data_IF_699610805534
#
_entry.id   IF_699610805534
#
_cell.length_a   1.000
_cell.length_b   1.000
_cell.length_c   1.000
_cell.angle_alpha   90.00
_cell.angle_beta   90.00
_cell.angle_gamma   90.00
#
_symmetry.space_group_name_H-M   'P 1'
#
loop_
_entity.id
_entity.type
_entity.pdbx_description
1 polymer ?
#
# COMPACT_ATOMS: atom_id res chain seq x y z
N UNK A 1 -16.85 -12.27 14.50
CA UNK A 1 -15.26 -12.37 13.93
C UNK A 1 -14.27 -11.74 15.08
N UNK A 2 -13.61 -10.49 15.18
CA UNK A 2 -13.13 -9.98 16.21
C UNK A 2 -13.01 -10.74 17.77
N UNK A 3 -13.53 -11.49 18.30
CA UNK A 3 -13.49 -12.63 19.16
C UNK A 3 -12.65 -13.69 18.48
N UNK A 4 -13.25 -13.96 17.14
CA UNK A 4 -12.17 -15.16 16.82
C UNK A 4 -10.61 -14.98 16.95
N UNK A 5 -10.42 -14.06 16.34
CA UNK A 5 -9.45 -13.59 15.77
C UNK A 5 -8.16 -13.22 17.11
N UNK A 6 -8.50 -12.59 18.46
CA UNK A 6 -8.06 -12.84 19.88
C UNK A 6 -7.50 -13.73 19.93
N UNK A 7 -8.50 -15.23 19.63
CA UNK A 7 -8.41 -16.61 20.54
C UNK A 7 -7.06 -17.14 19.77
N UNK A 8 -6.83 -16.98 18.38
CA UNK A 8 -5.44 -17.37 17.56
C UNK A 8 -4.45 -17.27 18.30
N UNK A 9 -3.19 -18.03 17.62
CA UNK A 9 -1.98 -17.62 18.18
C UNK A 9 -1.51 -16.02 17.40
N UNK A 10 -0.74 -15.22 18.14
CA UNK A 10 -0.32 -13.95 17.21
C UNK A 10 0.50 -14.01 16.34
N UNK A 11 -0.16 -13.17 15.33
CA UNK A 11 0.54 -13.05 14.36
C UNK A 11 2.29 -12.76 14.78
N UNK A 12 3.36 -12.72 13.66
CA UNK A 12 5.01 -12.36 13.64
C UNK A 12 4.86 -11.14 13.26
N UNK A 13 3.89 -10.53 12.30
CA UNK A 13 3.92 -9.55 11.71
C UNK A 13 2.33 -9.30 11.33
N UNK A 14 1.77 -7.90 11.85
CA UNK A 14 0.56 -7.65 11.35
C UNK A 14 0.58 -6.07 10.53
N UNK A 15 0.15 -5.90 9.29
CA UNK A 15 -0.26 -4.48 8.67
C UNK A 15 -1.78 -4.06 8.96
N UNK A 16 -1.56 -2.59 9.06
CA UNK A 16 -2.84 -1.86 9.02
C UNK A 16 -2.51 -0.76 8.04
N UNK A 17 -3.29 -0.69 6.64
CA UNK A 17 -3.32 0.17 5.57
C UNK A 17 -4.78 0.90 5.72
N UNK A 18 -4.44 2.27 5.55
CA UNK A 18 -5.44 3.45 6.27
C UNK A 18 -5.43 4.50 4.99
N UNK A 19 -6.96 4.28 4.96
CA UNK A 19 -6.89 4.84 3.68
C UNK A 19 -7.64 6.77 3.45
N UNK A 20 -8.64 6.89 4.56
CA UNK A 20 -9.40 8.35 4.35
C UNK A 20 -9.15 9.39 5.76
N UNK A 21 -8.82 10.18 5.53
CA UNK A 21 -8.60 10.44 7.10
C UNK A 21 -10.33 10.89 8.00
N UNK A 22 -11.49 10.85 7.59
CA UNK A 22 -12.77 11.00 7.71
C UNK A 22 -13.10 9.26 8.53
N UNK A 23 -12.08 8.40 8.37
CA UNK A 23 -11.95 7.26 9.21
C UNK A 23 -11.85 6.88 10.22
N UNK A 24 -10.92 8.23 10.78
CA UNK A 24 -10.58 8.86 11.97
C UNK A 24 -10.57 7.69 13.33
N UNK A 25 -11.81 7.66 13.74
CA UNK A 25 -12.14 6.46 14.68
C UNK A 25 -11.94 5.08 14.49
N UNK A 26 -12.47 4.74 13.05
CA UNK A 26 -12.13 3.31 12.63
C UNK A 26 -10.53 2.65 12.53
N UNK A 27 -9.78 3.91 12.10
CA UNK A 27 -8.66 3.64 11.66
C UNK A 27 -7.97 3.24 13.15
N UNK A 28 -7.88 4.17 14.75
CA UNK A 28 -7.63 4.06 15.15
C UNK A 28 -8.35 2.74 16.51
N UNK A 29 -9.53 2.61 15.77
CA UNK A 29 -10.23 1.03 16.70
C UNK A 29 -9.58 -0.33 15.86
N UNK A 30 -9.34 0.02 14.72
CA UNK A 30 -8.57 -0.90 13.98
C UNK A 30 -6.90 -1.35 14.46
N UNK A 31 -6.17 -0.24 14.29
CA UNK A 31 -4.59 -0.03 15.43
C UNK A 31 -4.67 -0.23 16.55
N UNK A 32 -5.16 -0.98 17.48
CA UNK A 32 -5.65 -0.99 18.64
C UNK A 32 -6.00 -2.49 18.83
N UNK A 33 -6.77 -2.66 17.92
CA UNK A 33 -7.38 -4.00 17.93
C UNK A 33 -5.79 -5.19 17.38
N UNK A 34 -5.21 -4.42 16.02
CA UNK A 34 -4.11 -4.94 15.52
C UNK A 34 -3.20 -5.37 16.96
N UNK A 35 -2.77 -4.29 17.65
CA UNK A 35 -1.73 -4.68 19.06
C UNK A 35 -2.26 -5.41 19.77
N UNK A 36 -3.45 -6.14 19.27
CA UNK A 36 -3.81 -7.27 20.44
C UNK A 36 -3.35 -8.76 19.59
N UNK A 37 -3.55 -8.69 17.97
CA UNK A 37 -2.90 -9.39 17.14
C UNK A 37 -1.82 -10.22 16.79
N UNK A 38 -0.84 -8.87 16.94
CA UNK A 38 0.53 -9.17 17.04
C UNK A 38 1.49 -9.58 18.07
N UNK A 39 2.34 -10.67 18.35
CA UNK A 39 3.52 -10.94 19.28
C UNK A 39 4.45 -10.23 20.00
N UNK A 40 4.84 -9.46 18.83
CA UNK A 40 5.68 -7.67 18.83
C UNK A 40 5.07 -6.54 18.94
N UNK A 41 5.06 -5.54 19.25
CA UNK A 41 4.42 -3.92 18.88
C UNK A 41 5.25 -3.70 17.82
N UNK A 42 6.82 -4.16 17.83
CA UNK A 42 7.73 -3.32 17.11
C UNK A 42 7.26 -4.10 15.49
N UNK A 43 6.67 -5.29 14.93
CA UNK A 43 6.12 -5.81 14.01
C UNK A 43 4.76 -5.15 13.67
N UNK A 44 4.66 -4.18 13.95
CA UNK A 44 2.81 -3.91 14.08
C UNK A 44 3.66 -2.56 12.92
N UNK A 45 3.18 -3.20 11.16
CA UNK A 45 3.13 -1.91 10.75
C UNK A 45 2.09 -0.76 10.46
N UNK A 46 1.98 0.12 10.42
CA UNK A 46 0.86 1.25 9.74
C UNK A 46 1.56 1.96 8.94
N UNK A 47 0.41 2.13 7.68
CA UNK A 47 0.39 2.69 6.32
C UNK A 47 -0.20 3.56 5.78
N UNK A 48 -0.20 4.40 4.33
CA UNK A 48 -1.39 4.36 3.76
C UNK A 48 -1.26 6.05 3.98
N UNK A 49 -2.49 6.31 2.80
CA UNK A 49 -2.66 7.85 2.93
C UNK A 49 -2.84 8.49 4.18
N UNK A 50 -3.71 8.79 4.62
CA UNK A 50 -4.25 8.87 6.42
C UNK A 50 -3.07 8.65 7.20
N UNK A 51 -2.17 7.53 7.34
CA UNK A 51 -0.71 7.53 8.05
C UNK A 51 -0.08 8.34 7.83
N UNK A 52 0.21 8.89 6.37
CA UNK A 52 0.93 9.52 5.51
C UNK A 52 0.75 10.83 6.01
N UNK A 53 -0.27 11.57 5.70
CA UNK A 53 -1.05 13.07 5.68
C UNK A 53 -1.09 13.43 7.37
N UNK A 54 -1.32 12.47 8.31
CA UNK A 54 -0.78 12.92 9.82
C UNK A 54 -0.67 11.39 10.57
N UNK A 55 0.58 11.30 10.37
CA UNK A 55 1.35 10.55 10.87
C UNK A 55 1.69 10.77 12.60
N UNK A 56 1.81 12.19 12.93
CA UNK A 56 2.07 12.84 14.44
C UNK A 56 0.53 12.21 15.41
N UNK A 57 -0.27 12.17 14.62
CA UNK A 57 -1.63 12.26 15.39
C UNK A 57 -1.97 10.81 15.22
N UNK A 58 -1.33 9.91 14.46
CA UNK A 58 -1.69 8.89 14.84
C UNK A 58 -0.49 8.22 15.70
N UNK A 59 0.45 8.45 15.43
CA UNK A 59 2.01 7.81 16.39
C UNK A 59 1.19 8.80 17.97
N UNK A 60 0.61 9.99 17.89
CA UNK A 60 0.30 10.28 19.23
C UNK A 60 -0.66 9.29 20.07
N UNK A 61 -1.53 9.17 18.94
CA UNK A 61 -2.95 8.26 19.69
C UNK A 61 -2.35 6.98 19.66
N UNK A 62 -1.62 6.47 19.50
CA UNK A 62 -1.26 4.55 19.53
C UNK A 62 -0.39 4.52 20.08
N UNK A 63 0.62 5.47 20.05
CA UNK A 63 2.16 5.31 20.21
C UNK A 63 2.90 4.33 19.12
N UNK A 64 2.42 3.78 18.14
CA UNK A 64 2.67 3.17 17.14
C UNK A 64 3.34 4.54 15.76
N UNK A 65 4.84 4.64 15.15
CA UNK A 65 5.07 5.57 14.37
C UNK A 65 4.68 4.38 12.84
N UNK A 66 3.79 5.79 12.01
CA UNK A 66 3.49 4.83 11.11
C UNK A 66 4.71 5.16 9.72
N UNK A 67 4.53 4.58 8.93
CA UNK A 67 5.32 4.18 7.19
C UNK A 67 4.63 5.20 6.73
N UNK A 68 5.44 6.34 5.95
CA UNK A 68 4.93 7.75 5.47
C UNK A 68 5.19 7.42 3.61
N UNK A 69 4.45 7.57 3.31
CA UNK A 69 4.73 8.01 1.99
C UNK A 69 4.51 6.04 0.99
N UNK A 70 5.19 5.86 -0.21
CA UNK A 70 5.80 5.01 -0.96
C UNK A 70 6.67 3.98 -0.31
N UNK A 71 6.43 2.79 -1.03
CA UNK A 71 7.12 1.50 -0.48
C UNK A 71 8.67 1.35 -1.45
N UNK A 72 9.12 2.72 -1.95
CA UNK A 72 10.14 2.90 -3.29
C UNK A 72 11.52 2.91 -2.56
N UNK A 73 11.82 2.17 -1.51
CA UNK A 73 13.47 1.99 -1.09
C UNK A 73 13.10 0.69 -0.29
N UNK A 74 14.53 -0.18 0.11
CA UNK A 74 14.46 -1.39 0.58
C UNK A 74 13.93 -1.07 2.14
N UNK A 75 13.03 -1.73 2.42
CA UNK A 75 11.92 -1.59 3.60
C UNK A 75 12.78 -2.28 4.87
N UNK A 76 13.84 -1.49 5.20
CA UNK A 76 14.80 -1.84 6.63
C UNK A 76 14.39 -2.23 8.03
N UNK A 77 12.78 -1.66 7.81
CA UNK A 77 11.86 -2.24 9.47
C UNK A 77 11.46 -3.41 9.80
N UNK A 78 11.68 -4.12 8.70
CA UNK A 78 11.53 -5.51 8.21
C UNK A 78 12.13 -6.50 8.78
N UNK A 79 13.92 -5.89 8.56
CA UNK A 79 15.07 -6.54 8.14
C UNK A 79 15.86 -5.38 7.92
N UNK A 80 16.90 -5.44 8.35
CA UNK A 80 18.44 -4.35 7.81
C UNK A 80 18.69 -4.82 6.87
N UNK A 81 19.11 -6.15 6.79
CA UNK A 81 19.59 -6.60 5.23
C UNK A 81 18.38 -6.92 4.02
N UNK A 82 17.16 -6.24 4.38
CA UNK A 82 16.24 -6.43 3.21
C UNK A 82 16.79 -5.76 2.05
N UNK A 83 16.79 -6.47 1.22
CA UNK A 83 17.22 -5.69 -0.25
C UNK A 83 15.81 -5.20 -1.38
N UNK A 84 15.09 -6.05 -1.24
CA UNK A 84 13.72 -5.95 -1.54
C UNK A 84 12.90 -4.59 -1.32
N UNK A 85 12.77 -3.90 -3.11
CA UNK A 85 11.86 -2.47 -2.91
C UNK A 85 10.39 -2.77 -3.25
N UNK A 86 9.40 -2.67 -1.90
CA UNK A 86 8.51 -3.01 -2.23
C UNK A 86 7.29 -2.74 -3.65
N UNK A 87 7.95 -1.46 -3.68
CA UNK A 87 7.10 -1.15 -4.71
C UNK A 87 7.78 -1.52 -6.46
N UNK A 88 8.49 -2.55 -6.41
CA UNK A 88 9.11 -3.07 -7.39
C UNK A 88 8.66 -4.40 -7.62
N UNK A 89 8.07 -5.02 -6.55
CA UNK A 89 7.85 -6.82 -6.59
C UNK A 89 6.28 -6.57 -7.30
N UNK A 90 6.03 -7.78 -8.40
CA UNK A 90 5.32 -7.63 -9.59
C UNK A 90 3.83 -8.18 -7.77
N UNK A 91 2.80 -7.41 -8.36
CA UNK A 91 1.46 -7.75 -7.78
C UNK A 91 1.00 -9.12 -7.02
N UNK A 92 0.77 -9.80 -6.43
CA UNK A 92 0.33 -10.54 -5.66
C UNK A 92 -1.18 -10.65 -6.14
N UNK A 93 -1.50 -11.34 -7.24
CA UNK A 93 -3.12 -11.47 -7.54
C UNK A 93 -3.79 -12.78 -6.92
N UNK A 94 -2.84 -13.57 -6.13
CA UNK A 94 -3.93 -14.77 -4.96
C UNK A 94 -4.68 -14.25 -4.32
N UNK A 95 -4.25 -13.06 -3.65
CA UNK A 95 -5.29 -12.62 -2.31
C UNK A 95 -6.60 -12.27 -2.89
N UNK A 96 -6.94 -12.19 -4.51
CA UNK A 96 -7.98 -11.88 -5.03
C UNK A 96 -9.04 -13.43 -4.62
N UNK A 97 -8.13 -14.44 -4.53
CA UNK A 97 -9.05 -15.73 -4.64
C UNK A 97 -9.37 -15.86 -2.87
N UNK A 98 -9.09 -15.44 -1.84
CA UNK A 98 -9.28 -15.74 -0.78
C UNK A 98 -10.63 -14.44 -0.31
N UNK A 99 -11.05 -13.41 -1.36
CA UNK A 99 -11.92 -12.55 -0.64
C UNK A 99 -13.55 -13.38 -1.79
N UNK A 100 -14.66 -13.41 -1.12
CA UNK A 100 -15.90 -13.71 -1.49
C UNK A 100 -16.81 -12.61 -2.09
N UNK A 101 -15.81 -11.85 -3.16
CA UNK A 101 -15.96 -10.45 -4.01
C UNK A 101 -15.09 -10.67 -5.24
N UNK A 102 -16.29 -10.76 -6.02
CA UNK A 102 -15.68 -10.49 -7.73
C UNK A 102 -15.68 -9.30 -8.10
N UNK A 103 -14.44 -8.51 -7.60
CA UNK A 103 -13.69 -7.32 -8.29
C UNK A 103 -14.34 -6.83 -9.85
N UNK A 104 -14.76 -5.80 -10.62
CA UNK A 104 -15.03 -5.69 -11.95
C UNK A 104 -13.91 -5.61 -12.67
N UNK A 105 -12.73 -5.27 -12.53
CA UNK A 105 -11.44 -5.37 -13.17
C UNK A 105 -10.58 -6.41 -12.56
N UNK A 106 -11.05 -7.50 -11.81
CA UNK A 106 -10.08 -8.53 -11.81
C UNK A 106 -9.50 -9.18 -12.64
N UNK A 107 -9.78 -9.11 -14.13
CA UNK A 107 -8.95 -9.44 -15.29
C UNK A 107 -8.21 -8.78 -16.08
N UNK A 108 -7.78 -7.50 -15.26
CA UNK A 108 -6.58 -6.56 -15.74
C UNK A 108 -5.53 -6.68 -14.85
N UNK A 109 -4.27 -6.24 -15.66
CA UNK A 109 -3.19 -5.77 -15.26
C UNK A 109 -3.37 -4.62 -14.86
N UNK A 110 -2.67 -4.35 -13.37
CA UNK A 110 -2.38 -2.82 -12.57
C UNK A 110 -1.18 -2.25 -12.85
N UNK A 111 -0.82 -1.63 -12.94
CA UNK A 111 0.18 -1.08 -13.49
C UNK A 111 0.22 0.75 -13.14
N UNK A 112 1.54 1.56 -13.25
CA UNK A 112 1.50 2.62 -13.63
C UNK A 112 2.57 3.06 -14.79
N UNK A 113 2.38 4.44 -15.22
CA UNK A 113 3.38 4.46 -16.34
C UNK A 113 3.75 6.17 -15.63
N UNK A 114 3.68 6.33 -14.96
CA UNK A 114 4.29 7.63 -14.10
C UNK A 114 4.32 7.10 -12.57
N UNK A 115 4.92 8.29 -11.24
CA UNK A 115 4.78 7.88 -10.00
C UNK A 115 4.66 9.27 -9.87
N UNK A 116 3.59 10.09 -8.98
CA UNK A 116 3.87 11.21 -8.42
C UNK A 116 3.30 12.34 -9.60
N UNK A 117 3.26 13.37 -9.02
CA UNK A 117 2.37 14.20 -10.39
C UNK A 117 3.10 15.62 -10.58
N UNK A 118 2.84 16.28 -11.79
CA UNK A 118 3.85 17.47 -11.98
C UNK A 118 2.74 18.48 -11.22
N UNK A 119 1.63 18.46 -10.91
CA UNK A 119 0.84 19.45 -9.86
C UNK A 119 0.99 19.12 -8.65
N UNK A 120 1.13 20.38 -7.63
CA UNK A 120 0.73 20.91 -6.64
C UNK A 120 -0.55 21.45 -6.13
N UNK A 121 -1.47 20.36 -6.45
CA UNK A 121 -2.99 21.37 -6.09
C UNK A 121 -3.25 21.11 -4.53
N UNK A 122 -3.84 22.42 -3.97
CA UNK A 122 -4.07 22.48 -2.43
C UNK A 122 -4.98 21.40 -1.93
N UNK A 123 -5.58 21.21 -2.48
CA UNK A 123 -6.48 19.80 -1.79
C UNK A 123 -5.98 18.53 -1.97
N UNK A 124 -4.96 18.20 -2.82
CA UNK A 124 -4.34 17.00 -3.49
C UNK A 124 -3.42 16.51 -2.25
N UNK A 125 -3.32 15.16 -2.05
CA UNK A 125 -2.57 14.36 -1.17
C UNK A 125 -1.57 14.23 -1.51
N UNK A 126 -1.26 13.75 -2.88
CA UNK A 126 -0.44 12.83 -4.27
C UNK A 126 0.57 13.54 -3.40
N UNK A 127 1.24 15.14 -3.32
CA UNK A 127 2.58 15.97 -3.12
C UNK A 127 2.98 15.29 -2.21
N UNK A 128 2.61 14.91 -0.91
CA UNK A 128 2.59 14.43 0.37
C UNK A 128 2.89 13.24 0.62
N UNK A 129 2.60 12.14 -0.53
CA UNK A 129 2.70 10.93 -0.63
C UNK A 129 3.52 10.44 -1.54
N UNK A 130 3.76 10.84 -2.59
CA UNK A 130 4.23 10.89 -3.57
C UNK A 130 5.06 12.24 -4.17
N UNK A 131 6.24 12.67 -3.16
CA UNK A 131 6.64 13.76 -3.34
C UNK A 131 7.71 14.05 -4.29
N UNK A 132 7.85 12.85 -5.32
CA UNK A 132 8.88 13.10 -6.37
C UNK A 132 8.02 13.12 -7.40
N UNK A 133 8.06 13.32 -8.72
CA UNK A 133 7.49 12.73 -10.11
C UNK A 133 8.68 12.37 -10.55
N UNK A 134 7.78 11.03 -10.71
CA UNK A 134 8.74 10.13 -11.59
C UNK A 134 8.42 10.02 -13.05
N UNK A 135 8.48 10.00 -14.82
CA UNK A 135 8.21 10.62 -15.68
C UNK A 135 7.66 9.19 -16.24
N UNK A 136 9.07 7.96 -16.20
CA UNK A 136 8.94 6.77 -16.76
C UNK A 136 8.75 5.55 -15.44
N UNK A 137 8.07 5.01 -15.45
CA UNK A 137 7.87 3.03 -15.02
C UNK A 137 8.51 2.13 -15.92
N UNK A 138 8.74 1.29 -15.60
CA UNK A 138 9.16 0.15 -16.99
C UNK A 138 8.18 -0.65 -16.87
N UNK A 139 6.66 -0.46 -16.94
CA UNK A 139 5.45 -0.85 -17.03
C UNK A 139 5.26 -2.21 -17.71
N UNK A 140 6.04 -2.28 -18.77
CA UNK A 140 6.43 -3.87 -19.30
C UNK A 140 7.13 -5.02 -18.65
N UNK A 141 7.80 -4.37 -18.32
CA UNK A 141 8.55 -5.79 -16.77
C UNK A 141 7.67 -6.18 -15.97
N UNK A 142 7.07 -4.92 -15.45
CA UNK A 142 5.85 -5.44 -14.39
C UNK A 142 5.11 -6.11 -15.08
N UNK A 143 4.12 -6.19 -16.10
CA UNK A 143 3.11 -6.65 -16.43
C UNK A 143 3.78 -8.41 -17.06
N UNK A 144 5.41 -8.03 -17.60
CA UNK A 144 5.39 -9.65 -17.72
C UNK A 144 5.66 -10.35 -17.12
N UNK A 145 6.31 -9.93 -15.31
CA UNK A 145 6.33 -10.66 -14.51
C UNK A 145 4.89 -10.72 -13.66
N UNK A 146 4.11 -10.68 -13.91
CA UNK A 146 2.64 -10.82 -13.62
C UNK A 146 2.32 -11.80 -14.25
N UNK A 147 2.19 -12.14 -15.63
CA UNK A 147 1.88 -12.40 -17.06
C UNK A 147 2.79 -13.95 -16.52
N UNK A 148 3.72 -13.95 -16.38
CA UNK A 148 4.79 -14.80 -16.04
C UNK A 148 4.18 -16.09 -14.81
N UNK A 149 3.68 -15.64 -13.58
CA UNK A 149 3.22 -16.15 -12.36
C UNK A 149 1.59 -16.26 -12.53
N UNK A 150 0.98 -15.54 -13.24
CA UNK A 150 0.03 -15.72 -13.01
C UNK A 150 -1.17 -15.91 -14.56
N UNK A 151 -0.53 -15.69 -15.88
CA UNK A 151 -1.26 -15.42 -16.88
C UNK A 151 -1.38 -14.86 -17.50
N UNK A 152 -2.13 -14.55 -18.97
CA UNK A 152 -2.47 -13.51 -19.54
C UNK A 152 -3.83 -12.87 -18.74
N UNK A 153 -4.02 -11.50 -18.42
CA UNK A 153 -5.19 -10.63 -18.18
C UNK A 153 -5.67 -9.84 -19.58
N UNK A 154 -6.97 -9.68 -19.36
CA UNK A 154 -7.49 -9.38 -20.64
C UNK A 154 -7.01 -7.63 -20.87
N UNK A 155 -7.04 -7.06 -19.95
CA UNK A 155 -7.28 -5.31 -19.83
C UNK A 155 -5.89 -4.79 -19.02
N UNK A 156 -5.79 -3.67 -19.42
CA UNK A 156 -4.65 -3.12 -18.48
C UNK A 156 -5.42 -1.89 -18.00
N UNK A 157 -5.10 -1.69 -16.37
CA UNK A 157 -5.34 -0.97 -15.53
C UNK A 157 -4.24 0.65 -14.89
N UNK A 158 -4.21 1.76 -15.55
CA UNK A 158 -3.53 2.21 -15.52
C UNK A 158 -3.89 2.92 -13.94
N UNK A 159 -3.39 3.00 -13.02
CA UNK A 159 -3.20 3.88 -11.64
C UNK A 159 -2.93 5.14 -11.52
N UNK A 160 -2.01 5.92 -12.18
CA UNK A 160 -1.49 6.98 -12.52
C UNK A 160 -1.95 8.01 -11.90
N UNK A 161 -1.95 8.65 -11.53
CA UNK A 161 -2.44 10.20 -10.70
C UNK A 161 -2.74 10.79 -11.27
N UNK A 162 -1.90 11.19 -12.61
CA UNK A 162 -1.75 11.56 -13.60
C UNK A 162 -1.12 11.39 -15.28
N UNK A 163 -1.90 10.72 -15.83
CA UNK A 163 -1.21 9.83 -16.44
C UNK A 163 -0.90 10.52 -17.73
N UNK A 164 -1.81 11.67 -18.16
CA UNK A 164 -1.67 12.83 -19.47
C UNK A 164 -0.27 13.59 -18.92
N UNK A 165 0.91 13.19 -17.85
CA UNK A 165 1.76 13.98 -17.89
C UNK A 165 2.91 13.38 -18.02
N UNK A 166 2.57 12.04 -18.48
CA UNK A 166 3.40 11.10 -19.58
C UNK A 166 4.30 11.57 -20.38
N UNK A 167 5.41 11.64 -20.66
CA UNK A 167 6.00 11.83 -22.14
C UNK A 167 6.18 10.43 -22.82
N UNK A 168 5.55 9.67 -22.36
CA UNK A 168 5.81 8.30 -22.87
C UNK A 168 4.53 7.54 -23.10
N UNK A 169 3.21 8.33 -23.31
CA UNK A 169 1.72 7.91 -23.64
C UNK A 169 1.90 7.77 -25.23
#
# INVERSE_FOLDING_TARGET
HKKEYIKHPKWDWVGVTTLFTFYWNITIETIEFAKLLVKDKKNLMIGGVLASIQPKEIEAATGIKPHCGTLHTPYKDIDEDNPYIIDELPLDYSILDEIDYEYPDSGAFYSYSTRGCIRHCAFCAVPTLENKYIPYIPMRERVEKVREVYGDQKDLLLMDNNVLASENL
#
